data_IF_103423203719
#
_entry.id   IF_103423203719
#
_cell.length_a   1.000
_cell.length_b   1.000
_cell.length_c   1.000
_cell.angle_alpha   90.00
_cell.angle_beta   90.00
_cell.angle_gamma   90.00
#
_symmetry.space_group_name_H-M   'P 1'
#
loop_
_entity.id
_entity.type
_entity.pdbx_description
1 polymer ?
#
# COMPACT_ATOMS: atom_id res chain seq x y z
N UNK A 1 -14.87 9.52 -1.42
CA UNK A 1 -14.21 9.12 -2.54
C UNK A 1 -13.72 7.93 -1.98
N UNK A 2 -13.97 6.93 -3.00
CA UNK A 2 -13.41 5.53 -3.34
C UNK A 2 -11.70 4.84 -2.97
N UNK A 3 -11.25 4.73 -1.92
CA UNK A 3 -9.80 4.42 -2.29
C UNK A 3 -9.81 2.86 -1.90
N UNK A 4 -9.25 2.26 -3.03
CA UNK A 4 -9.20 0.47 -2.85
C UNK A 4 -7.30 0.21 -2.34
N UNK A 5 -7.10 -0.18 -1.14
CA UNK A 5 -5.81 -0.41 -0.54
C UNK A 5 -5.15 -2.00 -0.73
N UNK A 6 -4.55 -2.18 -0.95
CA UNK A 6 -3.85 -3.83 -1.13
C UNK A 6 -2.40 -3.65 -1.06
N UNK A 7 -1.51 -2.93 -0.49
CA UNK A 7 -0.20 -2.54 0.18
C UNK A 7 0.02 -2.77 1.40
N UNK A 8 0.76 -1.90 1.93
CA UNK A 8 0.86 -1.47 3.32
C UNK A 8 -0.14 -0.55 3.77
N UNK A 9 -0.97 0.61 2.89
CA UNK A 9 -1.71 1.23 3.53
C UNK A 9 -3.12 -0.13 3.82
N UNK A 10 -2.99 -1.29 3.56
CA UNK A 10 -4.09 -2.05 4.05
C UNK A 10 -3.81 -2.20 5.78
N UNK A 11 -2.44 -1.91 6.00
CA UNK A 11 -2.43 -1.85 7.49
C UNK A 11 -2.99 -0.32 8.34
N UNK A 12 -3.77 -0.39 8.81
CA UNK A 12 -4.08 0.98 9.41
C UNK A 12 -3.31 1.37 10.37
N UNK A 13 -3.04 0.64 11.66
CA UNK A 13 -1.66 0.73 12.88
C UNK A 13 -0.29 1.09 12.02
N UNK A 14 0.21 0.96 10.61
CA UNK A 14 1.25 1.32 10.31
C UNK A 14 1.05 2.55 9.67
N UNK A 15 -0.16 2.89 8.76
CA UNK A 15 -0.67 4.44 8.26
C UNK A 15 -0.71 5.36 9.51
N UNK A 16 -1.07 4.75 10.89
CA UNK A 16 -1.78 5.72 11.80
C UNK A 16 0.08 6.11 12.69
N UNK A 17 0.67 5.15 12.49
CA UNK A 17 1.91 4.86 13.52
C UNK A 17 2.94 6.05 12.32
N UNK A 18 3.01 6.11 11.22
CA UNK A 18 3.61 6.49 10.10
C UNK A 18 2.80 8.68 10.14
N UNK A 19 1.67 8.62 10.43
CA UNK A 19 1.11 10.01 10.43
C UNK A 19 1.33 10.30 11.85
N UNK A 20 1.27 9.95 12.75
CA UNK A 20 1.94 10.22 14.40
C UNK A 20 3.55 10.75 14.43
N UNK A 21 4.59 9.76 13.32
CA UNK A 21 5.67 10.27 13.28
C UNK A 21 5.88 11.50 12.47
N UNK A 22 5.01 11.75 11.81
CA UNK A 22 5.33 12.92 10.53
C UNK A 22 4.29 14.01 11.00
N UNK A 23 3.73 14.19 11.92
CA UNK A 23 2.79 15.52 12.39
C UNK A 23 1.69 15.62 11.53
N UNK A 24 0.82 14.15 10.91
CA UNK A 24 -0.42 14.02 10.19
C UNK A 24 -1.46 13.69 10.96
N UNK A 25 -2.57 14.12 11.07
CA UNK A 25 -3.76 13.69 11.02
C UNK A 25 -4.45 11.87 10.03
N UNK A 26 -4.41 11.01 10.73
CA UNK A 26 -3.99 9.67 9.98
C UNK A 26 -5.94 9.35 9.39
N UNK A 27 -5.67 9.19 8.23
CA UNK A 27 -6.87 8.92 7.59
C UNK A 27 -7.88 8.05 8.43
N UNK A 28 -9.19 8.42 8.12
CA UNK A 28 -10.74 7.14 8.59
C UNK A 28 -10.17 5.65 7.96
N UNK A 29 -9.62 4.82 7.87
CA UNK A 29 -9.84 3.44 7.36
C UNK A 29 -10.06 2.75 7.72
N UNK A 30 -11.50 2.93 8.77
CA UNK A 30 -13.03 2.29 8.97
C UNK A 30 -14.32 2.62 8.84
N UNK A 31 -15.32 1.75 8.46
CA UNK A 31 -14.73 0.75 7.74
C UNK A 31 -14.43 0.06 6.80
N UNK A 32 -13.67 -0.47 6.68
CA UNK A 32 -12.96 -1.12 5.69
C UNK A 32 -13.70 -2.29 4.93
N UNK A 33 -14.58 -2.18 3.50
CA UNK A 33 -15.27 -3.46 3.00
C UNK A 33 -14.15 -4.18 1.98
N UNK A 34 -13.74 -5.56 2.13
CA UNK A 34 -13.24 -6.48 1.16
C UNK A 34 -13.75 -6.51 -0.07
N UNK A 35 -12.73 -6.20 -0.83
CA UNK A 35 -12.73 -6.51 -2.71
C UNK A 35 -11.96 -6.87 -2.98
N UNK A 36 -12.21 -7.23 -4.79
CA UNK A 36 -11.06 -7.53 -5.68
C UNK A 36 -11.07 -6.58 -6.50
N UNK A 37 -9.76 -6.54 -7.32
CA UNK A 37 -9.56 -5.61 -8.43
C UNK A 37 -9.05 -6.30 -9.33
N UNK A 38 -9.86 -6.98 -10.50
CA UNK A 38 -9.85 -7.97 -11.41
C UNK A 38 -8.70 -7.09 -12.58
N UNK A 39 -8.06 -8.55 -13.47
CA UNK A 39 -7.22 -8.21 -14.35
C UNK A 39 -5.93 -7.47 -13.80
N UNK A 40 -5.47 -7.84 -12.63
CA UNK A 40 -4.68 -7.46 -11.95
C UNK A 40 -3.96 -8.27 -11.37
N UNK A 41 -2.43 -8.25 -11.03
CA UNK A 41 -1.54 -9.06 -10.04
C UNK A 41 -0.83 -8.04 -9.04
N UNK A 42 -0.41 -8.86 -8.14
CA UNK A 42 0.15 -8.47 -6.87
C UNK A 42 1.57 -8.47 -7.54
N UNK A 43 2.39 -7.58 -7.39
CA UNK A 43 3.63 -7.73 -7.68
C UNK A 43 4.46 -6.65 -7.21
N UNK A 44 5.96 -6.92 -6.89
CA UNK A 44 7.19 -5.96 -5.92
C UNK A 44 7.74 -5.66 -6.92
N UNK A 45 7.87 -4.71 -7.79
CA UNK A 45 8.90 -4.38 -9.40
C UNK A 45 9.61 -2.81 -8.65
N UNK A 46 9.28 -2.46 -7.06
CA UNK A 46 9.89 -1.13 -7.09
C UNK A 46 10.63 -1.38 -6.00
N UNK A 47 11.64 -0.58 -5.96
CA UNK A 47 12.83 -1.28 -4.67
C UNK A 47 12.52 0.52 -3.22
N UNK A 48 12.06 0.15 -2.35
CA UNK A 48 12.50 1.09 -1.58
C UNK A 48 13.34 0.73 -0.39
N UNK A 49 14.32 2.28 -0.57
CA UNK A 49 15.45 1.98 0.39
C UNK A 49 14.69 1.94 1.72
N UNK A 50 13.78 2.70 2.33
CA UNK A 50 12.73 2.35 3.65
C UNK A 50 12.49 1.21 4.16
N UNK A 51 11.80 0.84 3.38
CA UNK A 51 11.74 -1.25 3.32
C UNK A 51 13.10 -2.12 3.38
N UNK A 52 13.90 -1.42 2.46
CA UNK A 52 15.33 -2.26 2.14
C UNK A 52 14.43 -3.42 1.08
N UNK A 53 13.57 -3.39 0.57
CA UNK A 53 13.23 -4.59 -0.66
C UNK A 53 12.15 -3.79 -1.47
N UNK A 54 11.54 -5.01 -2.07
CA UNK A 54 10.29 -4.97 -3.41
C UNK A 54 9.16 -4.66 -2.15
N UNK A 55 8.35 -3.20 -2.76
CA UNK A 55 7.20 -3.01 -2.27
C UNK A 55 6.17 -3.23 -3.32
N UNK A 56 5.34 -3.43 -2.75
CA UNK A 56 3.86 -3.76 -3.50
C UNK A 56 3.01 -2.61 -4.51
N UNK A 57 3.24 -3.63 -5.68
CA UNK A 57 2.50 -2.75 -7.17
C UNK A 57 1.46 -3.47 -7.61
N UNK A 58 0.47 -2.86 -8.27
CA UNK A 58 -0.28 -3.69 -9.27
C UNK A 58 -0.10 -3.63 -10.16
N UNK A 59 0.22 -4.84 -11.28
CA UNK A 59 0.84 -5.50 -12.43
C UNK A 59 -0.84 -5.40 -13.23
N UNK A 60 -1.00 -5.18 -14.58
CA UNK A 60 -2.22 -5.26 -15.41
C UNK A 60 -1.93 -6.60 -15.78
N UNK A 61 -2.78 -7.89 -15.67
CA UNK A 61 -2.47 -9.24 -16.19
C UNK A 61 -4.06 -9.83 -16.11
N UNK A 62 -4.56 -10.31 -17.62
CA UNK A 62 -5.80 -10.44 -17.13
C UNK A 62 -6.03 -11.97 -16.98
N UNK A 63 -7.39 -11.80 -16.49
CA UNK A 63 -8.13 -13.23 -15.77
C UNK A 63 -7.18 -13.34 -13.87
N UNK A 64 -6.50 -12.48 -13.50
CA UNK A 64 -5.47 -12.57 -12.60
C UNK A 64 -6.49 -11.42 -11.73
N UNK A 65 -6.25 -11.35 -10.18
CA UNK A 65 -7.14 -10.37 -9.24
C UNK A 65 -6.29 -9.97 -8.26
N UNK A 66 -6.68 -8.85 -7.36
CA UNK A 66 -5.43 -8.33 -6.11
C UNK A 66 -6.91 -8.35 -5.46
N UNK A 67 -6.54 -9.38 -4.06
CA UNK A 67 -7.62 -8.73 -3.09
C UNK A 67 -6.89 -7.27 -2.41
N UNK A 68 -8.05 -6.82 -1.66
CA UNK A 68 -7.79 -5.86 -1.25
C UNK A 68 -9.09 -5.31 0.05
N UNK A 69 -8.88 -4.06 0.46
CA UNK A 69 -10.23 -3.19 0.97
C UNK A 69 -10.31 -1.62 0.13
N UNK A 70 -11.89 -1.72 0.13
CA UNK A 70 -12.51 -0.12 0.04
C UNK A 70 -12.70 0.64 0.87
N UNK A 71 -12.45 2.03 0.97
CA UNK A 71 -12.58 2.51 2.02
C UNK A 71 -13.20 4.31 1.49
N UNK A 72 -14.13 4.28 2.25
CA UNK A 72 -14.60 5.93 1.72
C UNK A 72 -14.36 6.89 2.66
N UNK A 73 -13.06 7.73 1.84
CA UNK A 73 -12.22 9.04 2.45
C UNK A 73 -12.58 10.10 1.40
N UNK A 74 -12.09 10.90 2.40
CA UNK A 74 -12.20 12.65 2.29
C UNK A 74 -10.66 12.89 0.78
N UNK A 75 -11.23 13.84 0.37
CA UNK A 75 -9.96 14.56 -0.34
C UNK A 75 -8.64 14.70 0.23
N UNK A 76 -9.07 15.52 1.78
CA UNK A 76 -7.60 15.32 2.91
C UNK A 76 -7.44 13.63 3.27
N UNK A 77 -8.09 13.11 3.66
CA UNK A 77 -7.34 11.78 3.51
C UNK A 77 -6.68 11.15 2.69
N UNK A 78 -6.98 11.24 1.41
CA UNK A 78 -6.17 11.01 0.13
C UNK A 78 -4.96 11.95 0.13
N UNK A 79 -4.67 12.94 0.36
CA UNK A 79 -3.78 13.74 0.48
C UNK A 79 -2.62 12.93 1.50
N UNK A 80 -2.95 13.02 2.41
CA UNK A 80 -2.21 12.76 3.58
C UNK A 80 -1.46 10.89 3.41
N UNK A 81 -2.39 10.16 2.31
CA UNK A 81 -2.06 9.04 1.60
C UNK A 81 -0.94 9.21 0.56
N UNK A 82 -1.24 10.00 -0.36
CA UNK A 82 -0.11 10.29 -1.24
C UNK A 82 1.01 11.24 -0.71
N UNK A 83 0.96 12.12 0.35
CA UNK A 83 2.38 11.96 1.48
C UNK A 83 3.09 10.60 1.47
N UNK A 84 2.16 9.87 2.04
CA UNK A 84 3.25 8.81 2.18
C UNK A 84 3.81 7.67 1.19
N UNK A 85 3.04 7.78 0.36
CA UNK A 85 3.64 7.01 -0.50
C UNK A 85 4.47 7.07 -1.84
N UNK A 86 4.49 8.74 -1.30
CA UNK A 86 5.15 9.38 -2.51
C UNK A 86 6.79 9.93 -1.16
N UNK A 87 6.46 9.79 0.14
CA UNK A 87 7.82 9.90 0.86
C UNK A 87 9.00 9.67 0.16
N UNK A 88 9.73 10.63 0.29
CA UNK A 88 11.44 10.30 -0.21
C UNK A 88 12.48 10.00 1.32
N UNK A 89 13.51 9.31 0.93
CA UNK A 89 14.25 9.34 2.19
C UNK A 89 15.29 10.55 1.62
N UNK A 90 15.55 11.61 2.34
CA UNK A 90 16.18 12.76 2.98
C UNK A 90 17.59 12.45 1.32
N UNK A 91 17.96 13.40 0.28
CA UNK A 91 18.45 13.31 -0.80
C UNK A 91 18.08 13.01 -1.91
N UNK A 92 17.28 11.87 -1.74
CA UNK A 92 16.85 10.95 -3.19
C UNK A 92 15.87 11.93 -4.40
N UNK A 93 16.83 11.64 -5.23
CA UNK A 93 16.63 12.45 -6.57
C UNK A 93 15.55 11.87 -7.52
N UNK A 94 14.55 11.01 -7.10
CA UNK A 94 13.35 10.58 -8.04
C UNK A 94 12.55 11.37 -7.71
N UNK A 95 11.24 11.29 -8.87
CA UNK A 95 9.96 11.49 -8.78
C UNK A 95 9.02 10.49 -8.41
N UNK A 96 7.97 10.71 -7.38
CA UNK A 96 7.19 10.33 -6.70
C UNK A 96 6.84 8.72 -6.88
N UNK A 97 7.00 7.77 -6.07
CA UNK A 97 6.93 6.30 -6.32
C UNK A 97 5.96 5.87 -6.91
N UNK A 98 4.93 6.57 -6.26
CA UNK A 98 3.32 6.01 -7.03
C UNK A 98 2.54 7.21 -7.67
N UNK A 99 1.22 7.27 -8.61
CA UNK A 99 0.62 8.20 -8.92
C UNK A 99 -0.95 7.47 -8.80
N UNK A 100 -1.89 8.37 -8.92
CA UNK A 100 -3.26 7.67 -8.67
C UNK A 100 -3.59 7.23 -9.85
N UNK A 101 -4.64 5.87 -9.30
CA UNK A 101 -4.69 5.24 -10.56
C UNK A 101 -6.29 4.95 -10.28
N UNK A 102 -7.17 5.69 -11.08
CA UNK A 102 -8.68 5.41 -11.50
C UNK A 102 -9.25 3.84 -11.87
N UNK A 103 -9.93 3.04 -10.96
CA UNK A 103 -9.94 1.75 -11.00
C UNK A 103 -11.54 1.24 -10.69
N UNK A 104 -11.92 0.53 -11.25
CA UNK A 104 -13.59 0.09 -11.36
C UNK A 104 -13.20 -1.37 -10.55
N UNK A 105 -13.89 -1.30 -9.15
CA UNK A 105 -13.53 -2.39 -8.10
C UNK A 105 -14.97 -3.20 -7.57
N UNK A 106 -15.67 -3.94 -8.19
CA UNK A 106 -16.68 -4.84 -7.33
C UNK A 106 -16.46 -4.99 -6.35
N UNK A 107 -17.22 -4.54 -5.30
CA UNK A 107 -17.76 -5.35 -4.29
C UNK A 107 -17.40 -6.87 -3.62
N UNK A 108 -17.25 -7.13 -2.74
CA UNK A 108 -17.11 -8.55 -2.16
C UNK A 108 -18.61 -8.94 -2.30
N UNK A 109 -19.51 -9.99 -2.83
CA UNK A 109 -21.03 -10.06 -2.14
C UNK A 109 -21.98 -9.16 -3.71
N UNK A 110 -23.15 -8.77 -2.82
CA UNK A 110 -24.01 -7.97 -3.40
C UNK A 110 -23.68 -6.56 -4.11
N UNK A 111 -23.80 -5.86 -4.68
CA UNK A 111 -23.93 -4.68 -4.81
C UNK A 111 -22.88 -4.10 -6.31
N UNK A 112 -23.20 -2.75 -6.55
CA UNK A 112 -22.76 -2.55 -8.27
C UNK A 112 -21.02 -1.91 -7.93
N UNK A 113 -20.21 -2.10 -8.99
CA UNK A 113 -18.84 -2.11 -9.16
C UNK A 113 -18.99 -0.16 -8.80
N UNK A 114 -17.47 0.07 -7.84
CA UNK A 114 -17.62 1.07 -7.29
C UNK A 114 -16.45 1.96 -7.98
N UNK A 115 -16.37 2.67 -8.78
CA UNK A 115 -14.87 3.87 -9.25
C UNK A 115 -14.06 4.02 -8.02
N UNK A 116 -13.16 3.37 -7.96
CA UNK A 116 -12.11 3.81 -6.71
C UNK A 116 -10.76 4.33 -7.53
N UNK A 117 -10.32 4.85 -6.12
CA UNK A 117 -8.33 5.23 -6.17
C UNK A 117 -7.43 4.35 -5.64
N UNK A 118 -6.78 4.07 -6.49
CA UNK A 118 -5.92 3.02 -5.80
C UNK A 118 -4.59 4.23 -6.34
N UNK A 119 -3.31 3.44 -5.80
CA UNK A 119 -1.79 3.44 -6.05
C UNK A 119 -1.31 2.56 -7.25
N UNK A 120 -0.56 3.14 -7.93
CA UNK A 120 0.31 2.48 -9.06
C UNK A 120 1.74 3.34 -9.28
N UNK A 121 2.86 2.41 -9.21
CA UNK A 121 3.81 2.81 -9.41
C UNK A 121 4.44 3.64 -10.60
N UNK A 122 5.13 4.77 -10.41
CA UNK A 122 6.00 4.86 -11.92
C UNK A 122 6.70 4.74 -12.80
N UNK A 123 7.70 4.21 -12.02
CA UNK A 123 8.91 3.25 -12.82
C UNK A 123 8.79 2.06 -11.60
N UNK A 124 8.14 1.47 -12.24
CA UNK A 124 8.25 -0.49 -11.99
C UNK A 124 9.31 -0.65 -12.94
N UNK A 125 9.64 -1.99 -12.12
CA UNK A 125 11.08 -2.57 -12.40
C UNK A 125 10.10 -3.84 -13.65
N UNK A 126 11.03 -4.41 -14.71
CA UNK A 126 10.57 -5.39 -15.02
C UNK A 126 10.29 -6.53 -14.66
N UNK A 127 11.08 -6.99 -13.31
CA UNK A 127 11.56 -7.96 -12.43
C UNK A 127 11.13 -8.15 -11.14
N UNK A 128 10.87 -8.84 -10.67
CA UNK A 128 10.66 -9.52 -8.95
C UNK A 128 11.57 -8.78 -7.94
N UNK A 129 11.88 -8.07 -7.12
CA UNK A 129 12.58 -7.72 -5.84
C UNK A 129 11.72 -8.31 -4.63
N UNK A 130 12.40 -9.10 -3.92
CA UNK A 130 12.04 -9.85 -2.67
C UNK A 130 11.64 -8.61 -1.69
N UNK A 131 10.48 -8.57 -1.19
CA UNK A 131 10.05 -7.70 -0.40
C UNK A 131 10.53 -8.26 0.68
N UNK A 132 10.89 -7.48 2.19
CA UNK A 132 11.15 -7.86 3.41
C UNK A 132 9.93 -8.32 3.98
N UNK A 133 10.36 -9.67 5.04
CA UNK A 133 9.65 -10.10 5.54
C UNK A 133 8.78 -9.32 6.49
N UNK A 134 9.11 -7.86 7.24
CA UNK A 134 8.62 -7.27 7.49
C UNK A 134 7.45 -6.23 7.10
N UNK A 135 7.84 -6.03 5.72
CA UNK A 135 6.57 -5.62 5.14
C UNK A 135 5.94 -6.58 3.92
N UNK A 136 5.88 -7.71 4.51
CA UNK A 136 4.84 -8.78 3.74
C UNK A 136 4.44 -8.93 4.97
N UNK A 137 4.59 -9.33 6.38
CA UNK A 137 4.04 -9.17 7.53
C UNK A 137 2.55 -7.98 7.56
N UNK A 138 3.30 -6.55 7.84
CA UNK A 138 1.78 -5.69 7.37
C UNK A 138 0.93 -5.93 6.39
N UNK A 139 1.30 -6.57 5.30
CA UNK A 139 0.46 -6.99 3.94
C UNK A 139 -0.47 -8.13 4.61
N UNK A 140 -0.06 -8.82 5.53
CA UNK A 140 -0.72 -10.11 5.63
C UNK A 140 -1.66 -9.49 7.09
N UNK A 141 -1.05 -9.05 7.58
CA UNK A 141 -1.99 -8.65 9.16
C UNK A 141 -2.95 -7.06 8.65
N UNK A 142 -2.92 -6.46 7.62
CA UNK A 142 -4.07 -5.48 6.70
C UNK A 142 -5.04 -6.73 6.27
N UNK A 143 -4.41 -7.74 5.31
CA UNK A 143 -5.38 -8.51 5.18
C UNK A 143 -6.27 -9.65 5.93
N UNK A 144 -6.08 -9.98 7.59
CA UNK A 144 -6.48 -10.35 8.24
C UNK A 144 -7.85 -9.15 8.63
N UNK A 145 -7.11 -8.49 9.19
CA UNK A 145 -7.87 -6.88 9.97
C UNK A 145 -9.51 -6.77 9.17
N UNK A 146 -9.00 -6.75 7.97
CA UNK A 146 -10.17 -6.81 6.85
C UNK A 146 -11.52 -7.65 6.14
N UNK A 147 -10.54 -8.64 6.66
CA UNK A 147 -10.81 -10.47 6.19
C UNK A 147 -11.08 -10.76 5.03
N UNK A 148 -9.90 -10.02 4.58
CA UNK A 148 -9.40 -10.64 3.36
C UNK A 148 -9.56 -12.86 3.26
N UNK A 149 -9.93 -13.15 2.07
CA UNK A 149 -9.97 -15.01 1.99
C UNK A 149 -8.67 -15.56 2.68
N UNK A 150 -8.86 -16.48 3.43
CA UNK A 150 -7.44 -17.45 3.80
C UNK A 150 -6.75 -17.85 1.86
N UNK A 151 -7.45 -17.87 1.60
CA UNK A 151 -6.47 -17.98 0.24
C UNK A 151 -5.80 -17.08 -0.24
N UNK A 152 -6.29 -15.81 0.04
CA UNK A 152 -5.31 -14.57 -0.64
C UNK A 152 -4.09 -14.37 0.46
N UNK A 153 -4.36 -14.80 1.62
CA UNK A 153 -3.56 -14.69 2.65
C UNK A 153 -2.31 -15.59 2.54
N UNK A 154 -2.49 -16.91 1.98
CA UNK A 154 -2.03 -18.20 1.75
C UNK A 154 -0.94 -17.59 0.63
N UNK A 155 -1.93 -16.69 -0.23
CA UNK A 155 -0.65 -16.52 -1.53
C UNK A 155 0.36 -15.10 -1.07
N UNK A 156 -0.25 -14.39 -0.26
CA UNK A 156 0.58 -13.58 0.14
C UNK A 156 2.26 -14.04 1.04
N UNK A 157 1.79 -15.34 1.96
CA UNK A 157 2.87 -15.84 2.52
C UNK A 157 3.48 -16.98 1.61
N UNK A 158 3.56 -17.10 0.40
CA UNK A 158 3.87 -17.96 -0.74
C UNK A 158 5.13 -17.06 -1.30
N UNK A 159 5.38 -15.70 -1.05
CA UNK A 159 6.04 -15.08 -1.74
C UNK A 159 7.34 -14.67 -0.95
N UNK A 160 8.64 -14.83 -1.71
CA UNK A 160 9.95 -15.66 -1.23
C UNK A 160 10.30 -14.11 -0.72
N UNK A 161 11.12 -13.82 0.78
CA UNK A 161 11.69 -12.45 1.38
C UNK A 161 12.73 -12.68 1.58
N UNK A 162 13.57 -11.51 1.57
CA UNK A 162 14.79 -11.01 1.57
C UNK A 162 14.83 -10.54 3.50
N UNK A 163 16.27 -10.85 3.93
CA UNK A 163 16.09 -10.66 5.16
C UNK A 163 17.20 -9.00 5.10
N UNK A 164 15.70 -8.39 5.12
CA UNK A 164 16.01 -6.83 5.24
C UNK A 164 16.60 -6.21 6.55
N UNK A 165 17.66 -5.20 6.45
CA UNK A 165 17.52 -4.20 7.33
C UNK A 165 16.10 -3.93 7.97
N UNK A 166 16.25 -3.78 9.25
CA UNK A 166 15.04 -3.20 10.10
C UNK A 166 14.84 -1.54 9.27
N UNK A 167 13.50 -1.25 8.72
CA UNK A 167 13.86 -0.11 8.61
C UNK A 167 13.81 1.08 9.31
N UNK A 168 15.15 1.73 8.79
CA UNK A 168 15.70 2.91 9.65
C UNK A 168 14.79 3.74 10.35
N UNK A 169 14.62 3.67 11.32
CA UNK A 169 13.28 4.52 12.19
C UNK A 169 13.83 5.99 11.69
N UNK A 170 13.38 7.28 11.18
CA UNK A 170 13.99 8.11 10.66
C UNK A 170 15.09 8.94 11.99
N UNK A 171 15.83 9.21 11.39
CA UNK A 171 17.00 10.43 11.56
C UNK A 171 16.58 11.41 12.99
N UNK A 172 16.92 11.56 14.01
CA UNK A 172 16.44 12.88 14.77
C UNK A 172 16.76 14.08 13.82
N UNK A 173 17.01 14.18 12.53
CA UNK A 173 17.34 14.94 11.82
C UNK A 173 16.13 15.53 11.22
N UNK A 174 14.94 14.49 10.61
CA UNK A 174 13.69 14.34 10.23
C UNK A 174 12.78 15.63 10.61
N UNK A 175 12.50 16.35 12.01
CA UNK A 175 11.71 16.61 12.39
C UNK A 175 12.00 18.43 11.68
N UNK A 176 11.05 18.46 10.91
CA UNK A 176 11.46 19.88 10.96
C UNK A 176 11.45 20.87 12.10
N UNK A 177 11.84 22.29 11.93
CA UNK A 177 11.41 22.94 12.93
C UNK A 177 10.12 23.63 12.87
N UNK A 178 9.66 23.51 13.96
CA UNK A 178 8.32 24.43 14.34
C UNK A 178 8.90 25.34 13.99
N UNK A 179 7.89 26.15 12.65
CA UNK A 179 7.72 27.56 12.89
C UNK A 179 6.01 27.88 13.39
#
# INVERSE_FOLDING_TARGET
MWYFAYGSNLNARAVSDWCRHFGHRAPNLKPGRPAVLDNYRLGFPIYSEYWGGGIADIVYDPGKYVAGALFDLSEADLAVLDLKVNRKAEGAKEVGTYRRLEVKVPPLGKGEPVMAVTYHGTNAERYHIPPTQHYMDLLIQGAYSYGLSMMWISYLQSFSTQVGRKPRGPSHGDIAPRL
#
